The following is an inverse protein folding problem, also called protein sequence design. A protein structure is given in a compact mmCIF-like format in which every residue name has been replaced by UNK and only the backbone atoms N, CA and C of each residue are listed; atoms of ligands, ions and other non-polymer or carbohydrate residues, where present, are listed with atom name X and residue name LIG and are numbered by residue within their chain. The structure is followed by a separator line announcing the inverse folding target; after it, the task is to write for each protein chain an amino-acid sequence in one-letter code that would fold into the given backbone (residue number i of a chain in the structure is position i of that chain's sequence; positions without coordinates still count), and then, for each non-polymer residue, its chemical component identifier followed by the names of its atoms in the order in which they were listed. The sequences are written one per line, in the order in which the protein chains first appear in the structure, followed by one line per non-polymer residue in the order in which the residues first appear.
data_IF_865595643043
#
_entry.id   IF_865595643043
#
_cell.length_a   1.000
_cell.length_b   1.000
_cell.length_c   1.000
_cell.angle_alpha   90.00
_cell.angle_beta   90.00
_cell.angle_gamma   90.00
#
_symmetry.space_group_name_H-M   'P 1'
#
loop_
_entity.id
_entity.type
_entity.pdbx_description
1 polymer ?
#
# COMPACT_ATOMS: atom_id res chain seq x y z
N UNK A 1 15.35 -5.49 14.96
CA UNK A 1 15.78 -4.40 14.72
C UNK A 1 14.49 -4.10 13.31
N UNK A 2 13.59 -3.25 13.30
CA UNK A 2 12.73 -2.83 12.66
C UNK A 2 13.14 -2.14 11.29
N UNK A 3 13.30 -2.34 9.92
CA UNK A 3 13.28 -2.16 8.59
C UNK A 3 12.29 -2.22 7.79
N UNK A 4 12.22 -0.90 7.05
CA UNK A 4 10.81 -0.96 5.88
C UNK A 4 11.27 -0.78 4.58
N UNK A 5 11.14 -1.74 4.15
CA UNK A 5 11.87 -2.20 2.39
C UNK A 5 10.70 -1.01 1.62
N UNK A 6 10.73 0.08 1.76
CA UNK A 6 9.95 1.23 0.62
C UNK A 6 10.79 1.31 -0.98
N UNK A 7 9.19 1.15 -1.64
CA UNK A 7 9.15 1.44 -2.61
C UNK A 7 9.08 2.71 -3.16
N UNK A 8 9.11 3.71 -4.29
CA UNK A 8 8.73 4.99 -4.53
C UNK A 8 7.60 4.65 -5.35
N UNK A 9 6.53 5.63 -4.93
CA UNK A 9 5.24 5.47 -5.21
C UNK A 9 4.39 4.34 -4.63
N UNK A 10 4.40 3.84 -3.76
CA UNK A 10 3.56 2.44 -3.22
C UNK A 10 2.70 2.96 -2.00
N UNK A 11 2.13 1.61 -1.26
CA UNK A 11 1.68 1.64 -0.23
C UNK A 11 2.48 1.68 0.97
N UNK A 12 3.36 1.75 0.82
CA UNK A 12 4.57 1.80 2.28
C UNK A 12 4.78 3.31 2.74
N UNK A 13 3.77 3.80 2.04
CA UNK A 13 3.61 5.59 2.28
C UNK A 13 3.20 5.60 4.18
N UNK A 14 2.02 4.69 4.04
CA UNK A 14 0.96 4.33 5.00
C UNK A 14 1.67 3.52 6.42
N UNK A 15 3.24 3.15 6.09
CA UNK A 15 3.99 2.05 7.08
C UNK A 15 4.67 3.07 7.74
N UNK A 16 5.25 3.73 6.86
CA UNK A 16 6.02 5.20 7.07
C UNK A 16 5.51 6.21 7.91
N UNK A 17 4.13 6.38 7.68
CA UNK A 17 3.28 7.36 8.18
C UNK A 17 2.79 6.62 9.99
N UNK A 18 2.74 5.92 9.56
CA UNK A 18 2.05 5.01 11.48
C UNK A 18 3.34 5.02 12.11
N UNK A 19 4.46 4.82 11.37
CA UNK A 19 6.05 4.56 12.39
C UNK A 19 6.02 6.09 12.68
N UNK A 20 5.80 6.77 12.14
CA UNK A 20 6.13 8.16 12.44
C UNK A 20 5.20 8.83 13.63
N UNK A 21 4.16 8.39 13.42
CA UNK A 21 2.82 8.42 14.41
C UNK A 21 3.59 7.88 15.82
N UNK A 22 3.59 6.69 15.83
CA UNK A 22 4.03 5.74 16.77
C UNK A 22 5.27 6.22 17.29
N UNK A 23 6.13 7.06 17.31
CA UNK A 23 7.37 7.32 17.50
C UNK A 23 8.47 6.27 17.19
N UNK A 24 8.43 5.67 16.57
CA UNK A 24 9.19 4.23 16.71
C UNK A 24 10.31 3.96 15.62
N UNK A 25 11.56 3.70 15.84
CA UNK A 25 12.73 3.99 15.32
C UNK A 25 12.55 2.35 14.14
N UNK A 26 13.07 3.38 12.98
CA UNK A 26 13.38 1.74 11.88
C UNK A 26 14.33 2.25 11.15
N UNK A 27 15.30 1.39 10.33
CA UNK A 27 15.69 1.54 9.10
C UNK A 27 15.12 1.74 7.89
N UNK A 28 15.43 2.38 6.95
CA UNK A 28 14.27 2.78 5.57
C UNK A 28 15.61 2.11 4.40
N UNK A 29 15.17 1.00 3.96
CA UNK A 29 15.86 0.61 2.52
C UNK A 29 14.72 0.91 1.92
N UNK A 30 15.35 2.07 0.79
CA UNK A 30 14.73 2.60 -0.38
C UNK A 30 15.11 1.61 -2.07
N UNK A 31 14.27 1.52 -2.31
CA UNK A 31 13.67 0.97 -3.92
C UNK A 31 13.09 1.39 -4.92
N UNK A 32 13.88 2.04 -6.00
CA UNK A 32 13.44 2.70 -6.88
C UNK A 32 12.63 1.19 -8.02
N UNK A 33 11.67 2.11 -9.06
CA UNK A 33 10.63 1.46 -9.56
C UNK A 33 11.63 1.42 -10.86
N UNK A 34 12.00 0.24 -11.83
CA UNK A 34 12.07 0.14 -13.16
C UNK A 34 11.51 1.77 -14.03
N UNK A 35 12.47 2.56 -14.88
CA UNK A 35 12.03 3.43 -15.09
C UNK A 35 11.07 3.41 -16.33
N UNK A 36 10.58 2.29 -17.40
CA UNK A 36 10.80 1.80 -18.44
C UNK A 36 8.95 1.27 -18.27
N UNK A 37 9.47 0.39 -17.38
CA UNK A 37 8.23 -0.75 -16.83
C UNK A 37 7.69 -0.12 -15.36
N UNK A 38 8.14 0.61 -14.64
CA UNK A 38 7.78 1.06 -13.26
C UNK A 38 6.87 0.11 -12.13
N UNK A 39 8.21 -1.27 -12.90
CA UNK A 39 8.27 -2.48 -11.91
C UNK A 39 8.75 -2.50 -10.79
N UNK A 40 8.45 -2.98 -9.82
CA UNK A 40 9.15 -3.37 -8.96
C UNK A 40 10.73 -4.20 -8.95
N UNK A 41 12.25 -4.03 -8.57
CA UNK A 41 12.81 -4.49 -9.09
C UNK A 41 13.51 -6.02 -8.11
N UNK A 42 14.15 -6.78 -8.51
CA UNK A 42 13.82 -8.06 -8.48
C UNK A 42 14.58 -8.21 -7.24
N UNK A 43 15.26 -7.00 -6.41
CA UNK A 43 15.62 -7.41 -4.89
C UNK A 43 14.62 -7.40 -4.17
N UNK A 44 13.47 -6.60 -4.01
CA UNK A 44 12.31 -6.95 -3.38
C UNK A 44 11.64 -8.59 -3.29
N UNK A 45 11.42 -9.70 -4.38
CA UNK A 45 11.44 -11.15 -4.22
C UNK A 45 12.86 -11.83 -3.13
N UNK A 46 13.87 -11.23 -3.33
CA UNK A 46 14.39 -11.42 -2.19
C UNK A 46 14.44 -11.38 -0.61
N UNK A 47 13.45 -10.75 -0.37
CA UNK A 47 13.04 -10.86 0.91
C UNK A 47 11.83 -10.82 1.05
N UNK A 48 10.99 -10.77 0.16
CA UNK A 48 9.66 -11.55 0.68
C UNK A 48 9.22 -12.46 -1.09
N UNK A 49 8.76 -13.72 -1.24
CA UNK A 49 8.52 -13.99 -2.31
C UNK A 49 7.09 -13.44 -3.39
N UNK A 50 6.54 -12.69 -2.83
CA UNK A 50 5.48 -11.71 -3.20
C UNK A 50 6.01 -10.68 -4.47
N UNK A 51 7.57 -10.14 -4.16
CA UNK A 51 8.22 -9.14 -4.85
C UNK A 51 7.62 -7.82 -5.05
N UNK A 52 6.61 -7.55 -3.45
CA UNK A 52 6.08 -6.60 -3.87
C UNK A 52 5.90 -5.13 -2.39
N UNK A 53 5.52 -4.54 -2.49
CA UNK A 53 5.50 -3.42 -1.69
C UNK A 53 4.51 -2.50 -1.30
N UNK A 54 4.24 -2.84 0.36
CA UNK A 54 5.12 -2.81 1.35
C UNK A 54 5.52 -4.23 1.89
N UNK A 55 6.51 -4.02 2.61
CA UNK A 55 7.13 -5.08 3.39
C UNK A 55 7.67 -4.89 4.29
N UNK A 56 8.23 -5.32 5.58
CA UNK A 56 9.19 -4.86 7.12
C UNK A 56 9.69 -6.33 7.06
N UNK A 57 10.88 -5.88 7.72
CA UNK A 57 11.71 -7.18 8.63
C UNK A 57 11.44 -5.90 10.01
N UNK A 58 11.04 -7.14 10.95
CA UNK A 58 11.04 -6.59 12.27
C UNK A 58 12.04 -7.86 13.37
N UNK A 59 12.71 -7.70 13.71
CA UNK A 59 14.16 -8.79 14.07
C UNK A 59 13.95 -9.71 12.99
N UNK A 60 13.48 -11.10 13.13
CA UNK A 60 13.62 -12.59 12.55
C UNK A 60 12.61 -12.35 11.93
N UNK A 61 11.32 -11.60 12.01
CA UNK A 61 10.19 -11.98 11.50
C UNK A 61 10.03 -11.17 9.67
N UNK A 62 9.34 -11.39 8.53
CA UNK A 62 9.53 -10.55 7.67
C UNK A 62 7.83 -10.61 7.20
N UNK A 63 7.32 -9.56 7.67
CA UNK A 63 5.75 -9.38 7.18
C UNK A 63 5.65 -8.12 6.06
N UNK A 64 4.72 -9.26 5.20
CA UNK A 64 4.38 -8.81 4.00
C UNK A 64 2.44 -8.34 4.52
N UNK A 65 2.27 -7.72 3.11
CA UNK A 65 0.94 -6.74 3.43
C UNK A 65 0.33 -6.41 4.31
N UNK A 66 -0.12 -4.88 3.21
CA UNK A 66 -0.04 -3.69 3.89
C UNK A 66 -0.81 -3.52 5.03
N UNK A 67 -1.93 -4.04 4.79
CA UNK A 67 -2.95 -4.13 5.96
C UNK A 67 -2.28 -5.01 7.55
N UNK A 68 -1.93 -6.05 6.93
CA UNK A 68 -1.28 -7.20 8.14
C UNK A 68 -0.25 -6.27 8.57
N UNK A 69 0.39 -5.81 7.98
CA UNK A 69 1.70 -4.55 8.41
C UNK A 69 1.11 -3.77 9.79
N UNK A 70 0.52 -3.19 9.38
CA UNK A 70 -0.35 -2.35 10.09
C UNK A 70 -0.77 -2.66 11.54
N UNK A 71 -1.47 -3.72 11.44
CA UNK A 71 -2.02 -4.67 12.30
C UNK A 71 -0.75 -5.21 13.20
N UNK A 72 0.08 -5.69 12.71
CA UNK A 72 1.25 -5.75 13.41
C UNK A 72 2.03 -4.92 14.18
N UNK A 73 1.94 -3.77 13.56
CA UNK A 73 2.95 -2.84 14.44
C UNK A 73 2.00 -1.73 15.28
N UNK A 74 0.60 -1.73 15.20
CA UNK A 74 -0.27 -1.75 15.97
C UNK A 74 -0.50 -2.76 17.25
N UNK A 75 -0.32 -3.85 17.08
CA UNK A 75 -0.14 -5.03 18.35
C UNK A 75 1.01 -5.04 19.02
N UNK A 76 2.32 -4.25 18.00
CA UNK A 76 3.50 -4.78 19.06
C UNK A 76 4.07 -3.24 19.57
N UNK A 77 3.94 -2.11 19.08
CA UNK A 77 4.14 -1.00 19.34
C UNK A 77 3.46 0.20 20.05
N UNK A 78 2.14 0.06 19.69
CA UNK A 78 0.81 0.87 20.23
C UNK A 78 0.87 1.17 21.40
N UNK A 79 0.96 -0.16 22.08
CA UNK A 79 0.17 -0.19 23.58
C UNK A 79 1.57 0.59 24.42
N UNK A 80 3.08 1.03 24.08
CA UNK A 80 4.45 1.96 24.60
C UNK A 80 4.10 3.44 23.72
N UNK A 81 3.39 3.65 23.18
CA UNK A 81 2.76 4.85 22.33
C UNK A 81 2.14 5.69 23.31
N UNK A 82 2.44 7.11 23.29
CA UNK A 82 1.86 7.92 24.51
C UNK A 82 0.48 8.66 23.59
N UNK A 83 -0.22 8.89 24.70
CA UNK A 83 -1.61 9.28 24.40
C UNK A 83 -2.94 8.49 23.94
N UNK A 84 -3.71 8.70 23.03
CA UNK A 84 -4.21 8.17 22.41
C UNK A 84 -3.88 6.96 21.41
N UNK A 85 -2.84 7.39 20.74
CA UNK A 85 -2.11 6.21 20.11
C UNK A 85 -2.28 4.39 21.05
N UNK A 86 -1.27 5.25 22.63
CA UNK A 86 -2.30 3.66 23.26
C UNK A 86 -3.15 2.83 22.84
N UNK A 87 -4.45 3.82 22.70
CA UNK A 87 -5.92 2.90 22.62
C UNK A 87 -5.87 2.85 20.76
N UNK A 88 -4.58 2.96 19.86
CA UNK A 88 -5.03 3.32 18.64
C UNK A 88 -5.96 2.04 17.69
N UNK A 89 -6.31 0.74 18.43
CA UNK A 89 -6.85 -0.64 17.98
C UNK A 89 -7.78 -0.46 19.28
N UNK A 90 -9.60 -0.26 18.98
CA UNK A 90 -10.14 -0.01 19.80
C UNK A 90 -10.47 -1.54 20.81
N UNK A 91 -11.09 -1.70 22.00
CA UNK A 91 -11.01 -3.14 22.35
C UNK A 91 -11.85 -4.28 21.57
N UNK A 92 -11.32 -5.53 21.67
CA UNK A 92 -11.93 -6.55 21.04
C UNK A 92 -13.48 -6.92 21.17
N UNK A 93 -14.34 -7.15 20.65
CA UNK A 93 -15.90 -7.52 21.31
C UNK A 93 -16.65 -6.06 20.90
N UNK A 94 -15.97 -4.53 20.95
CA UNK A 94 -16.89 -3.53 20.79
C UNK A 94 -17.31 -3.11 19.32
N UNK A 95 -18.59 -2.86 19.13
CA UNK A 95 -18.49 -2.01 17.99
C UNK A 95 -17.88 -1.38 17.22
N UNK A 96 -17.09 -0.31 18.26
CA UNK A 96 -15.66 0.26 17.17
C UNK A 96 -15.21 -0.41 16.58
N UNK A 97 -14.20 -1.68 17.16
CA UNK A 97 -13.21 -2.66 16.71
C UNK A 97 -14.02 -2.90 15.59
N UNK A 98 -15.42 -3.44 15.64
CA UNK A 98 -15.92 -3.94 14.26
C UNK A 98 -15.53 -2.74 13.36
N UNK A 99 -16.00 -1.69 13.30
CA UNK A 99 -15.79 -0.54 12.62
C UNK A 99 -14.36 -0.43 12.05
N UNK A 100 -13.31 -0.44 13.15
CA UNK A 100 -12.03 -0.55 12.60
C UNK A 100 -11.75 -1.25 11.95
N UNK A 101 -11.96 -2.80 12.08
CA UNK A 101 -11.45 -4.23 10.93
C UNK A 101 -12.15 -3.58 9.90
N UNK A 102 -14.14 -3.35 9.71
CA UNK A 102 -14.48 -2.88 8.24
C UNK A 102 -13.81 -2.23 7.60
N UNK A 103 -12.92 -1.03 8.41
CA UNK A 103 -11.94 -0.01 7.22
C UNK A 103 -10.77 -0.63 7.08
N UNK A 104 -10.16 -1.28 7.76
CA UNK A 104 -8.60 -1.71 7.44
C UNK A 104 -9.55 -2.97 6.25
N UNK A 105 -10.39 -3.52 6.29
CA UNK A 105 -10.01 -4.57 5.17
C UNK A 105 -11.21 -4.17 3.95
N UNK A 106 -12.12 -2.98 4.18
CA UNK A 106 -12.55 -2.15 3.05
C UNK A 106 -11.15 -1.55 1.71
N UNK A 107 -10.05 -0.74 2.65
CA UNK A 107 -9.42 -0.37 1.81
C UNK A 107 -8.71 -1.22 0.99
N UNK A 108 -8.78 -2.75 1.28
CA UNK A 108 -7.55 -3.44 0.50
C UNK A 108 -8.88 -3.84 -0.65
N UNK A 109 -10.04 -4.44 -0.08
CA UNK A 109 -11.02 -5.62 -1.09
C UNK A 109 -11.76 -4.35 -1.80
N UNK A 110 -12.44 -3.92 -1.94
CA UNK A 110 -13.48 -2.39 -2.17
C UNK A 110 -12.39 -1.45 -2.82
N UNK A 111 -11.69 -0.94 -2.03
CA UNK A 111 -11.38 0.57 -2.81
C UNK A 111 -9.97 0.21 -3.41
N UNK A 112 -9.68 -0.65 -3.49
CA UNK A 112 -7.93 -0.92 -4.62
C UNK A 112 -8.35 -1.28 -5.70
N UNK A 113 -9.88 -2.14 -5.95
CA UNK A 113 -10.11 -2.28 -6.94
C UNK A 113 -10.29 -1.46 -7.90
N UNK A 114 -11.01 -0.30 -7.57
CA UNK A 114 -10.84 1.00 -8.05
C UNK A 114 -10.01 1.80 -8.13
N UNK A 115 -9.04 1.81 -7.41
CA UNK A 115 -7.79 2.59 -7.43
C UNK A 115 -7.10 2.20 -8.64
N UNK A 116 -7.03 0.57 -8.41
CA UNK A 116 -5.72 0.16 -10.10
C UNK A 116 -6.75 0.17 -11.16
N UNK A 117 -8.10 -0.12 -11.47
CA UNK A 117 -8.79 0.21 -12.32
C UNK A 117 -8.42 1.98 -13.05
N UNK A 118 -8.59 3.04 -11.61
CA UNK A 118 -8.27 4.08 -12.49
C UNK A 118 -6.92 4.65 -12.61
N UNK A 119 -5.79 3.48 -12.13
CA UNK A 119 -4.29 3.96 -12.82
C UNK A 119 -4.49 3.06 -13.89
N UNK A 120 -4.70 1.84 -14.46
CA UNK A 120 -5.09 1.46 -15.72
C UNK A 120 -5.43 2.48 -16.61
N UNK A 121 -6.22 2.86 -16.93
CA UNK A 121 -7.31 3.56 -17.44
C UNK A 121 -6.68 4.89 -17.88
N UNK A 122 -6.06 5.54 -16.92
CA UNK A 122 -4.66 6.97 -16.99
C UNK A 122 -3.52 6.37 -17.48
N UNK A 123 -3.40 5.03 -17.24
CA UNK A 123 -1.69 4.84 -17.93
C UNK A 123 -1.71 4.59 -19.30
N UNK A 124 -2.97 3.17 -19.51
CA UNK A 124 -2.83 2.28 -20.53
C UNK A 124 -2.60 3.50 -22.24
N UNK A 125 -3.45 4.51 -22.31
CA UNK A 125 -3.17 5.85 -23.54
C UNK A 125 -1.58 6.46 -23.73
N UNK A 126 -1.38 6.51 -22.04
CA UNK A 126 0.07 6.74 -22.52
C UNK A 126 0.95 5.88 -22.70
N UNK A 127 0.76 4.53 -23.23
CA UNK A 127 1.39 3.79 -23.82
C UNK A 127 1.94 4.08 -25.45
N UNK A 128 3.26 3.17 -25.80
CA UNK A 128 3.49 3.58 -26.42
C UNK A 128 2.67 3.12 -27.77
N UNK A 129 1.91 3.57 -28.99
CA UNK A 129 0.85 3.10 -29.72
C UNK A 129 0.92 3.59 -30.92
N UNK A 130 0.31 3.39 -32.47
CA UNK A 130 0.26 3.92 -33.33
C UNK A 130 -0.96 5.20 -33.14
N UNK A 131 -0.71 6.03 -34.36
CA UNK A 131 -1.13 7.43 -33.76
C UNK A 131 -2.84 7.78 -34.29
N UNK A 132 -3.26 6.11 -35.21
CA UNK A 132 -4.74 5.57 -35.03
C UNK A 132 -5.34 5.19 -34.58
N UNK A 133 -4.51 3.89 -33.56
CA UNK A 133 -4.99 3.53 -32.62
C UNK A 133 -5.26 4.59 -31.12
N UNK A 134 -4.34 5.80 -31.30
CA UNK A 134 -4.25 6.57 -29.80
C UNK A 134 -5.59 6.93 -29.47
N UNK A 135 -6.33 7.88 -30.51
CA UNK A 135 -7.52 8.59 -29.99
C UNK A 135 -8.81 7.88 -29.69
N UNK A 136 -9.07 6.20 -30.31
CA UNK A 136 -9.97 5.22 -29.78
C UNK A 136 -9.48 4.59 -29.01
N UNK A 137 -8.56 4.48 -28.17
CA UNK A 137 -8.23 4.36 -26.96
C UNK A 137 -7.98 5.54 -25.77
N UNK A 138 -7.87 6.49 -25.49
CA UNK A 138 -8.35 7.36 -25.01
C UNK A 138 -9.87 7.60 -24.77
N UNK A 139 -10.62 7.51 -26.00
CA UNK A 139 -11.80 8.24 -25.52
C UNK A 139 -12.44 6.93 -25.24
N UNK A 140 -11.79 5.57 -25.35
CA UNK A 140 -12.51 4.37 -24.46
C UNK A 140 -12.26 4.35 -23.28
N UNK A 141 -10.96 4.55 -22.70
CA UNK A 141 -10.59 4.59 -21.36
C UNK A 141 -10.91 6.14 -20.42
N UNK A 142 -11.01 7.33 -20.82
CA UNK A 142 -11.56 8.18 -20.59
C UNK A 142 -13.45 7.88 -20.15
N UNK A 143 -14.29 7.17 -21.02
CA UNK A 143 -15.49 6.68 -20.63
C UNK A 143 -15.75 5.94 -20.06
N UNK A 144 -14.59 5.01 -19.89
CA UNK A 144 -14.23 3.56 -18.94
C UNK A 144 -14.29 3.89 -17.32
N UNK A 145 -13.39 5.44 -17.45
CA UNK A 145 -13.06 5.82 -16.40
C UNK A 145 -14.05 6.87 -15.63
N UNK A 146 -15.09 7.44 -16.55
CA UNK A 146 -16.09 8.30 -16.12
C UNK A 146 -17.04 7.22 -15.39
N UNK A 147 -17.09 6.22 -16.00
CA UNK A 147 -18.63 4.94 -15.76
C UNK A 147 -18.13 4.45 -14.53
N UNK A 148 -16.97 4.02 -14.68
CA UNK A 148 -16.82 2.72 -13.73
C UNK A 148 -15.98 3.43 -12.23
N UNK A 149 -15.37 5.04 -12.31
CA UNK A 149 -14.18 5.02 -11.24
C UNK A 149 -14.68 6.28 -10.81
N UNK A 150 -15.20 7.40 -11.55
CA UNK A 150 -15.48 8.86 -11.28
C UNK A 150 -16.82 8.95 -10.80
#
# INVERSE_FOLDING_TARGET
MLTVHHLETSRSQRVLWLLEELGVPYALQRYQRDPLTRLAPAALRKVHPLGKSPVITDGDEVVAESGAIIEHLADLYAPSAAGDLAHLVPARGTPEHRQCRFWMHYAEGSLMNWLMLKLVFNTLPRQPMPFFVRPIARSICAKAAHKLVD
#
